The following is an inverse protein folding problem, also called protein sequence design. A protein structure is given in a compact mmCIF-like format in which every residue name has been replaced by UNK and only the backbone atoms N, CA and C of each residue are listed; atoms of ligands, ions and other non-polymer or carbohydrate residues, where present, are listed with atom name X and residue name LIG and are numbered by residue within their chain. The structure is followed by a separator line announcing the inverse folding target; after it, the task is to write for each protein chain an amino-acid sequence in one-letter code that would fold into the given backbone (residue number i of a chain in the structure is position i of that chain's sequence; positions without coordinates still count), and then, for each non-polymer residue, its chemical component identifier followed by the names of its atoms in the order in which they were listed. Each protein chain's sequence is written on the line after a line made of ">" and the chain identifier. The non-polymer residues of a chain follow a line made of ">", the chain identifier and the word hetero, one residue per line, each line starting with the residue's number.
data_IF_018809848118
#
_entry.id   IF_018809848118
#
_cell.length_a   1.000
_cell.length_b   1.000
_cell.length_c   1.000
_cell.angle_alpha   90.00
_cell.angle_beta   90.00
_cell.angle_gamma   90.00
#
_symmetry.space_group_name_H-M   'P 1'
#
loop_
_entity.id
_entity.type
_entity.pdbx_description
1 polymer ?
#
# COMPACT_ATOMS: atom_id res chain seq x y z
N UNK A 1 3.12 -33.89 -31.26
CA UNK A 1 1.97 -34.24 -30.44
C UNK A 1 2.08 -33.16 -29.81
N UNK A 2 0.72 -32.57 -29.94
CA UNK A 2 0.37 -31.29 -29.36
C UNK A 2 -0.27 -31.61 -28.00
N UNK A 3 0.36 -31.37 -26.66
CA UNK A 3 -0.35 -31.25 -25.65
C UNK A 3 -1.33 -30.54 -25.24
N UNK A 4 -2.42 -30.65 -25.52
CA UNK A 4 -3.38 -29.61 -25.67
C UNK A 4 -3.65 -29.24 -23.53
N UNK A 5 -3.34 -28.41 -22.89
CA UNK A 5 -3.34 -28.32 -21.29
C UNK A 5 -4.87 -28.03 -21.50
N UNK A 6 -5.68 -29.11 -21.61
CA UNK A 6 -6.97 -28.01 -20.79
C UNK A 6 -7.04 -27.52 -19.32
N UNK A 7 -7.31 -26.36 -19.33
CA UNK A 7 -7.59 -25.89 -18.10
C UNK A 7 -8.98 -26.04 -17.51
N UNK A 8 -9.12 -27.03 -16.46
CA UNK A 8 -10.35 -26.94 -15.99
C UNK A 8 -11.20 -26.19 -15.47
N UNK A 9 -12.18 -25.65 -16.11
CA UNK A 9 -13.23 -24.63 -15.74
C UNK A 9 -13.49 -24.87 -14.35
N UNK A 10 -13.30 -24.23 -13.53
CA UNK A 10 -13.62 -24.06 -11.98
C UNK A 10 -15.07 -23.81 -12.11
N UNK A 11 -16.08 -24.75 -11.57
CA UNK A 11 -17.47 -23.57 -11.10
C UNK A 11 -17.59 -23.77 -10.14
N UNK A 12 -17.92 -22.31 -9.64
CA UNK A 12 -17.98 -22.12 -8.44
C UNK A 12 -19.56 -22.42 -7.72
N UNK A 13 -20.59 -22.67 -6.59
CA UNK A 13 -21.70 -22.58 -6.27
C UNK A 13 -22.12 -20.68 -6.72
N UNK A 14 -23.66 -20.69 -7.33
CA UNK A 14 -23.77 -19.20 -7.26
C UNK A 14 -23.79 -18.54 -5.99
N UNK A 15 -23.50 -19.09 -4.66
CA UNK A 15 -23.86 -18.09 -3.35
C UNK A 15 -22.29 -19.09 -2.54
N UNK A 16 -21.51 -18.32 -2.51
CA UNK A 16 -20.58 -18.67 -1.06
C UNK A 16 -20.54 -18.42 -0.02
N UNK A 17 -20.96 -19.26 1.10
CA UNK A 17 -21.19 -18.83 2.44
C UNK A 17 -19.75 -18.63 2.90
N UNK A 18 -19.27 -17.58 3.59
CA UNK A 18 -18.27 -17.14 3.81
C UNK A 18 -17.54 -18.70 5.44
N UNK A 19 -18.71 -18.99 5.93
CA UNK A 19 -18.54 -20.67 6.94
C UNK A 19 -18.47 -21.10 6.29
N UNK A 20 -18.15 -21.83 4.71
CA UNK A 20 -18.08 -23.00 4.49
C UNK A 20 -16.21 -22.78 3.64
N UNK A 21 -15.53 -21.30 3.88
CA UNK A 21 -14.23 -21.90 3.69
C UNK A 21 -13.67 -22.61 4.57
N UNK A 22 -12.67 -23.71 3.96
CA UNK A 22 -12.15 -24.41 4.54
C UNK A 22 -10.71 -24.88 3.71
N UNK A 23 -10.15 -23.75 2.98
CA UNK A 23 -8.53 -24.22 2.69
C UNK A 23 -8.38 -24.41 0.93
N UNK A 24 -9.85 -24.99 0.82
CA UNK A 24 -9.53 -24.92 -0.65
C UNK A 24 -10.25 -24.58 -1.85
N UNK A 25 -11.63 -23.91 -1.10
CA UNK A 25 -12.42 -23.25 -1.72
C UNK A 25 -11.97 -21.31 -1.60
N UNK A 26 -11.44 -21.65 -0.57
CA UNK A 26 -10.49 -20.10 0.42
C UNK A 26 -10.57 -20.62 1.24
N UNK A 27 -9.80 -19.27 2.17
CA UNK A 27 -9.79 -19.36 3.79
C UNK A 27 -10.26 -17.74 4.66
N UNK A 28 -9.77 -17.51 5.71
CA UNK A 28 -10.03 -16.60 6.96
C UNK A 28 -8.99 -16.09 7.10
N UNK A 29 -8.47 -14.94 7.19
CA UNK A 29 -7.47 -14.60 7.93
C UNK A 29 -8.25 -13.40 9.53
N UNK A 30 -7.74 -14.20 10.34
CA UNK A 30 -8.18 -13.23 11.57
C UNK A 30 -7.06 -12.25 11.99
N UNK A 31 -7.50 -11.08 12.61
CA UNK A 31 -6.72 -9.91 13.51
C UNK A 31 -6.34 -10.78 14.41
N UNK A 32 -5.55 -9.76 15.27
CA UNK A 32 -4.33 -10.20 16.27
C UNK A 32 -5.61 -9.56 17.71
N UNK A 33 -6.22 -8.44 17.65
CA UNK A 33 -6.88 -8.05 18.89
C UNK A 33 -8.17 -7.55 18.32
N UNK A 34 -9.00 -7.17 19.32
CA UNK A 34 -10.36 -6.86 19.14
C UNK A 34 -10.30 -5.09 18.74
N UNK A 35 -10.75 -4.63 18.15
CA UNK A 35 -10.58 -3.51 17.78
C UNK A 35 -9.66 -2.55 16.89
N UNK A 36 -8.47 -3.09 16.25
CA UNK A 36 -7.69 -2.85 15.96
C UNK A 36 -8.44 -2.83 14.31
N UNK A 37 -9.24 -3.22 13.87
CA UNK A 37 -10.22 -2.97 12.62
C UNK A 37 -9.13 -3.56 11.57
N UNK A 38 -8.86 -5.12 11.77
CA UNK A 38 -7.72 -5.84 10.77
C UNK A 38 -8.60 -5.76 9.70
N UNK A 39 -8.61 -5.61 8.13
CA UNK A 39 -8.82 -5.91 6.89
C UNK A 39 -10.01 -4.70 6.87
N UNK A 40 -9.42 -3.02 7.42
CA UNK A 40 -10.69 -2.05 6.73
C UNK A 40 -10.21 -1.60 4.96
N UNK A 41 -8.80 -1.79 4.88
CA UNK A 41 -8.14 -1.95 4.05
C UNK A 41 -7.44 -3.53 3.56
N UNK A 42 -7.51 -4.05 2.17
CA UNK A 42 -6.64 -4.86 1.74
C UNK A 42 -6.24 -4.41 0.25
N UNK A 43 -5.38 -4.93 -0.13
CA UNK A 43 -4.99 -5.23 -1.31
C UNK A 43 -3.78 -6.72 -1.62
N UNK A 44 -3.96 -7.39 -3.40
CA UNK A 44 -2.51 -7.69 -3.19
C UNK A 44 -1.65 -6.87 -3.25
N UNK A 45 -0.70 -7.32 -2.57
CA UNK A 45 1.30 -6.68 -2.58
C UNK A 45 1.91 -6.99 -3.36
N UNK A 46 1.32 -7.72 -4.75
CA UNK A 46 2.20 -7.91 -5.56
C UNK A 46 3.18 -9.98 -5.29
N UNK A 47 4.43 -9.85 -5.19
CA UNK A 47 5.56 -10.41 -5.34
C UNK A 47 6.76 -10.15 -3.94
N UNK A 48 6.00 -9.21 -3.43
CA UNK A 48 7.25 -8.93 -2.51
C UNK A 48 8.14 -9.59 -1.93
N UNK A 49 8.66 -10.76 -1.34
CA UNK A 49 9.47 -11.82 -0.92
C UNK A 49 10.14 -12.37 -2.52
N UNK A 50 9.59 -12.64 -3.76
CA UNK A 50 10.70 -12.58 -4.99
C UNK A 50 10.23 -14.33 -5.37
N UNK A 51 9.52 -14.97 -4.78
CA UNK A 51 8.82 -16.67 -5.02
C UNK A 51 8.27 -16.47 -6.23
N UNK A 52 7.55 -15.98 -6.93
CA UNK A 52 7.16 -15.85 -8.16
C UNK A 52 5.34 -16.09 -7.75
N UNK A 53 4.81 -15.86 -6.33
CA UNK A 53 3.45 -15.91 -5.81
C UNK A 53 3.21 -14.59 -5.63
N UNK A 54 1.78 -14.24 -5.69
CA UNK A 54 1.50 -12.84 -4.78
C UNK A 54 1.10 -13.26 -3.77
N UNK A 55 1.42 -11.79 -2.72
CA UNK A 55 1.23 -11.90 -1.82
C UNK A 55 0.00 -10.60 -1.29
N UNK A 56 -0.36 -10.68 -0.26
CA UNK A 56 -1.51 -9.45 0.36
C UNK A 56 -0.96 -8.80 1.22
N UNK A 57 -1.86 -8.07 1.00
CA UNK A 57 -1.40 -6.99 2.13
C UNK A 57 -2.67 -6.94 2.92
N UNK A 58 -2.34 -6.40 4.40
CA UNK A 58 -4.00 -5.96 4.88
C UNK A 58 -3.70 -5.10 6.27
N UNK A 59 -4.35 -3.83 6.68
CA UNK A 59 -4.36 -2.77 7.37
C UNK A 59 -5.42 -2.76 7.92
N UNK A 60 -4.43 -2.74 9.19
CA UNK A 60 -5.34 -2.49 10.80
C UNK A 60 -5.10 -1.56 11.41
N UNK A 61 -5.48 -0.41 11.28
CA UNK A 61 -5.25 1.34 11.19
C UNK A 61 -5.74 2.02 13.22
N UNK A 62 -5.91 0.93 13.62
CA UNK A 62 -7.07 0.89 15.07
C UNK A 62 -5.51 0.34 16.11
N UNK A 63 -4.88 -0.83 15.37
CA UNK A 63 -3.42 -1.39 16.19
C UNK A 63 -2.93 -0.63 17.17
N UNK A 64 -2.50 -0.84 18.19
CA UNK A 64 -1.86 -0.29 19.32
C UNK A 64 -0.07 -0.41 19.50
N UNK A 65 0.57 -1.02 18.36
CA UNK A 65 1.86 -1.30 18.54
C UNK A 65 3.13 -0.46 19.00
N UNK A 66 2.63 0.89 18.87
CA UNK A 66 3.61 2.09 19.32
C UNK A 66 2.72 3.22 19.75
N UNK A 67 1.84 3.30 20.39
CA UNK A 67 0.68 3.67 21.34
C UNK A 67 -0.87 3.75 20.47
N UNK A 68 -1.86 4.38 20.88
CA UNK A 68 -3.00 3.85 20.64
C UNK A 68 -3.02 4.78 19.46
N UNK A 69 -3.65 3.45 18.59
CA UNK A 69 -4.00 3.66 16.85
C UNK A 69 -2.61 4.51 16.07
N UNK A 70 -1.58 3.66 16.55
CA UNK A 70 -0.46 4.05 15.53
C UNK A 70 -0.76 3.34 14.46
N UNK A 71 -1.54 1.89 14.78
CA UNK A 71 -2.00 1.51 13.06
C UNK A 71 -1.06 0.20 13.25
N UNK A 72 -1.11 -0.87 12.24
CA UNK A 72 -0.30 -1.70 11.76
C UNK A 72 -0.99 -2.37 10.79
N UNK A 73 0.13 -2.84 9.87
CA UNK A 73 -0.39 -3.27 8.54
C UNK A 73 0.79 -4.90 8.56
N UNK A 74 -0.24 -5.83 8.01
CA UNK A 74 0.23 -7.52 7.73
C UNK A 74 0.39 -7.91 5.66
N UNK A 75 1.72 -8.17 5.64
CA UNK A 75 1.62 -9.01 4.72
C UNK A 75 2.16 -10.15 4.79
N UNK A 76 0.85 -10.85 3.97
CA UNK A 76 0.94 -12.44 3.74
C UNK A 76 1.24 -12.84 2.86
N UNK A 77 2.29 -13.88 2.99
CA UNK A 77 3.11 -14.28 1.24
C UNK A 77 2.15 -15.56 1.40
N UNK A 78 2.38 -15.61 -0.33
CA UNK A 78 1.43 -16.12 -1.18
C UNK A 78 1.97 -18.12 -1.00
N UNK A 79 0.97 -18.66 -1.31
CA UNK A 79 1.88 -20.03 -1.34
C UNK A 79 1.61 -21.07 -1.92
N UNK A 80 2.04 -22.22 -2.80
CA UNK A 80 1.84 -22.89 -3.80
C UNK A 80 1.29 -24.07 -3.13
N UNK A 81 1.68 -24.50 -1.70
CA UNK A 81 1.02 -25.31 -0.83
C UNK A 81 -0.30 -24.92 -0.60
N UNK A 82 -1.07 -23.86 -0.67
CA UNK A 82 -2.21 -23.46 -0.11
C UNK A 82 -2.42 -22.94 1.22
N UNK A 83 -3.54 -22.99 1.96
CA UNK A 83 -3.71 -22.43 3.42
C UNK A 83 -4.63 -23.36 3.72
N UNK A 84 -4.87 -23.16 4.93
CA UNK A 84 -5.32 -23.89 6.06
C UNK A 84 -6.81 -23.19 5.68
N UNK A 85 -7.85 -23.70 6.22
CA UNK A 85 -9.22 -22.93 6.64
C UNK A 85 -9.30 -21.77 7.09
N UNK A 86 -8.53 -21.36 7.87
CA UNK A 86 -7.82 -20.45 8.34
C UNK A 86 -6.26 -19.70 8.95
N UNK A 87 -5.68 -18.06 8.91
CA UNK A 87 -4.73 -18.06 9.06
C UNK A 87 -4.64 -16.55 10.73
N UNK A 88 -4.12 -16.45 11.26
CA UNK A 88 -4.51 -15.55 12.12
C UNK A 88 -2.47 -14.96 12.03
N UNK A 89 -3.35 -13.71 11.98
CA UNK A 89 -1.83 -12.78 11.93
C UNK A 89 -0.80 -12.90 12.87
N UNK A 90 -0.75 -13.09 14.04
CA UNK A 90 -0.50 -13.41 15.09
C UNK A 90 0.54 -14.51 14.88
N UNK A 91 0.55 -15.56 14.10
CA UNK A 91 1.51 -16.35 13.55
C UNK A 91 2.43 -15.96 12.18
N UNK A 92 2.51 -14.77 12.20
CA UNK A 92 3.51 -14.15 11.44
C UNK A 92 4.94 -14.51 11.50
N UNK A 93 5.94 -14.69 11.02
CA UNK A 93 7.30 -14.59 11.74
C UNK A 93 8.42 -14.39 10.60
N UNK A 94 8.10 -13.82 9.51
CA UNK A 94 8.83 -13.75 8.11
C UNK A 94 9.12 -14.23 7.14
N UNK A 95 8.60 -15.74 7.52
CA UNK A 95 8.69 -16.92 6.64
C UNK A 95 7.19 -17.29 5.83
N UNK A 96 6.10 -16.93 6.47
CA UNK A 96 5.16 -16.81 5.94
C UNK A 96 4.59 -15.56 5.48
N UNK A 97 5.06 -14.08 6.08
CA UNK A 97 4.70 -13.04 5.81
C UNK A 97 5.51 -12.44 7.00
N UNK A 98 5.37 -10.71 7.22
CA UNK A 98 5.96 -10.28 8.55
C UNK A 98 4.88 -9.12 8.95
N UNK A 99 4.98 -8.50 9.56
CA UNK A 99 4.07 -6.97 10.43
C UNK A 99 4.84 -6.22 10.28
N UNK A 100 4.35 -4.64 9.82
CA UNK A 100 4.15 -3.36 9.85
C UNK A 100 4.05 -2.77 10.57
N UNK A 101 4.28 -2.06 11.41
CA UNK A 101 4.48 -1.40 13.12
C UNK A 101 4.61 0.23 12.51
N UNK A 102 3.41 1.26 12.68
CA UNK A 102 3.11 2.40 12.79
C UNK A 102 3.60 2.77 13.30
N UNK A 103 4.33 4.39 13.53
CA UNK A 103 5.45 4.91 14.05
C UNK A 103 4.76 5.73 16.11
N UNK A 104 3.50 6.37 15.17
CA UNK A 104 3.06 7.22 16.43
C UNK A 104 1.72 7.15 16.86
N UNK A 105 1.41 7.00 18.05
CA UNK A 105 0.08 7.16 18.49
C UNK A 105 -0.75 8.05 17.58
N UNK A 106 -2.19 7.47 17.27
CA UNK A 106 -3.04 8.29 16.19
C UNK A 106 -2.94 8.36 14.96
N UNK A 107 -1.78 8.28 14.51
CA UNK A 107 -0.92 8.12 12.95
C UNK A 107 -2.38 7.24 12.08
N UNK A 108 -2.83 6.31 12.60
CA UNK A 108 -3.39 5.61 11.80
C UNK A 108 -2.74 5.09 10.80
N UNK A 109 -1.61 4.31 10.94
CA UNK A 109 -1.09 3.34 10.12
C UNK A 109 -1.63 2.50 9.48
N UNK A 110 -1.57 2.08 8.21
CA UNK A 110 -2.89 0.97 7.66
C UNK A 110 -4.49 1.11 7.06
N UNK A 111 -4.56 2.85 7.59
CA UNK A 111 -5.64 3.18 6.59
C UNK A 111 -6.25 3.19 5.34
N UNK A 112 -5.38 2.91 4.53
CA UNK A 112 -5.09 2.43 3.21
C UNK A 112 -3.35 1.93 2.72
N UNK A 113 -3.75 0.70 2.70
CA UNK A 113 -2.97 0.01 2.14
C UNK A 113 -2.85 -0.61 0.29
N UNK A 114 -1.45 -0.66 -0.33
CA UNK A 114 -1.70 -1.48 -1.45
C UNK A 114 -0.37 -2.02 -2.27
N UNK A 115 -0.37 -2.79 -3.07
CA UNK A 115 0.86 -2.73 -3.63
C UNK A 115 1.40 -1.25 -4.02
N UNK A 116 2.55 -1.49 -3.94
CA UNK A 116 3.06 -0.10 -4.85
C UNK A 116 3.81 -0.59 -6.31
N UNK A 117 3.73 -1.42 -6.25
CA UNK A 117 4.76 -2.29 -7.94
C UNK A 117 6.42 -1.99 -7.44
N UNK A 118 7.17 -2.32 -8.29
CA UNK A 118 8.62 -2.10 -8.51
C UNK A 118 9.26 -0.69 -8.68
N UNK A 119 9.06 -0.27 -7.30
CA UNK A 119 9.16 1.23 -7.36
C UNK A 119 10.71 2.11 -7.25
N UNK A 120 11.62 0.69 -7.02
CA UNK A 120 13.28 0.89 -7.10
C UNK A 120 13.37 0.06 -8.06
N UNK A 121 13.14 -0.91 -8.83
CA UNK A 121 13.48 -1.15 -10.01
C UNK A 121 14.51 -2.35 -10.02
N UNK A 122 14.34 -3.15 -8.81
CA UNK A 122 15.02 -4.21 -8.73
C UNK A 122 14.25 -5.54 -8.75
N UNK A 123 13.05 -5.84 -9.49
CA UNK A 123 12.57 -6.46 -9.99
C UNK A 123 11.51 -7.80 -8.69
N UNK A 124 11.04 -6.59 -7.62
CA UNK A 124 10.14 -7.55 -6.47
C UNK A 124 9.09 -6.17 -6.19
N UNK A 125 8.11 -6.94 -5.74
CA UNK A 125 7.40 -5.97 -5.71
C UNK A 125 7.21 -5.50 -4.77
N UNK A 126 7.00 -3.54 -4.39
CA UNK A 126 6.94 -2.88 -3.19
C UNK A 126 5.53 -2.83 -2.35
N UNK A 127 5.15 -2.14 -1.22
CA UNK A 127 3.88 -2.40 -0.72
C UNK A 127 3.81 -0.49 -0.18
N UNK A 128 2.56 0.21 -0.23
CA UNK A 128 2.64 1.27 0.18
C UNK A 128 1.14 1.54 0.91
N UNK A 129 1.70 2.29 2.36
CA UNK A 129 1.19 2.35 3.17
C UNK A 129 0.47 3.58 3.73
N UNK A 130 -0.36 4.01 3.64
CA UNK A 130 -1.28 5.38 4.10
C UNK A 130 -0.89 5.80 5.96
N UNK A 131 -0.72 6.53 6.10
CA UNK A 131 -1.02 7.13 8.07
C UNK A 131 -1.65 8.71 7.49
N UNK A 132 -2.71 8.65 7.81
CA UNK A 132 -3.00 10.35 7.41
C UNK A 132 -3.50 11.39 8.11
N UNK A 133 -3.22 10.49 9.38
CA UNK A 133 -3.21 11.45 10.91
C UNK A 133 -2.39 11.87 11.70
N UNK A 134 -0.56 11.21 10.98
CA UNK A 134 0.52 11.61 10.93
C UNK A 134 0.91 13.26 11.01
N UNK A 135 1.84 13.37 11.99
CA UNK A 135 1.92 14.99 12.07
C UNK A 135 3.18 15.66 11.54
N UNK A 136 3.89 15.11 10.12
CA UNK A 136 4.97 15.21 9.97
C UNK A 136 5.49 16.54 9.71
N UNK A 137 4.70 17.50 9.23
CA UNK A 137 4.76 19.08 8.77
C UNK A 137 3.14 19.82 9.19
N UNK A 138 2.65 19.20 10.47
CA UNK A 138 1.99 20.03 11.03
C UNK A 138 0.86 18.87 11.24
N UNK A 139 -0.34 18.87 12.07
CA UNK A 139 -1.45 18.42 12.50
C UNK A 139 -2.30 17.63 11.24
N UNK A 140 -2.20 16.23 10.77
CA UNK A 140 -2.79 15.94 10.71
C UNK A 140 -2.19 16.01 8.92
N UNK A 141 -0.95 16.22 9.03
CA UNK A 141 -0.82 16.51 7.69
C UNK A 141 -0.48 15.24 6.81
N UNK A 142 -0.33 14.44 7.00
CA UNK A 142 -0.90 12.26 6.91
C UNK A 142 0.91 12.26 6.27
N UNK A 143 1.41 11.01 6.41
CA UNK A 143 2.68 10.56 6.32
C UNK A 143 1.96 9.09 4.92
N UNK A 144 2.87 8.53 4.28
CA UNK A 144 2.72 7.37 3.53
C UNK A 144 3.83 6.42 3.54
N UNK A 145 4.13 5.37 3.32
CA UNK A 145 5.27 4.35 3.76
C UNK A 145 5.51 3.56 2.55
N UNK A 146 6.51 3.92 1.32
CA UNK A 146 7.22 2.64 1.03
C UNK A 146 7.83 1.88 1.57
N UNK A 147 7.26 0.40 1.41
CA UNK A 147 8.32 -0.49 2.53
C UNK A 147 8.90 -1.36 0.15
N UNK A 148 10.34 -1.79 0.59
CA UNK A 148 10.91 -2.82 -0.29
C UNK A 148 10.56 -3.63 -0.12
N UNK A 149 10.17 -4.32 -1.18
CA UNK A 149 10.39 -5.83 -1.04
C UNK A 149 11.47 -6.38 -1.12
N UNK A 150 12.02 -8.13 -0.98
CA UNK A 150 13.22 -8.40 -0.98
C UNK A 150 13.07 -9.90 -1.34
N UNK A 151 13.98 -10.54 -1.83
CA UNK A 151 14.56 -11.96 -2.52
C UNK A 151 15.56 -12.47 -0.93
N UNK A 152 15.86 -11.80 -0.16
CA UNK A 152 16.79 -11.67 1.14
C UNK A 152 16.04 -12.47 2.28
N UNK A 153 14.58 -12.05 1.97
CA UNK A 153 13.47 -12.55 3.23
C UNK A 153 13.41 -11.37 4.12
N UNK A 154 12.50 -11.34 5.22
CA UNK A 154 12.06 -10.47 6.27
C UNK A 154 11.81 -10.85 7.51
N UNK A 155 12.64 -10.05 8.17
CA UNK A 155 12.05 -10.03 9.78
C UNK A 155 10.64 -10.53 9.96
N UNK A 156 10.14 -11.35 11.03
CA UNK A 156 8.81 -11.25 11.68
C UNK A 156 7.68 -10.00 11.80
N UNK A 157 8.89 -8.84 12.16
CA UNK A 157 8.38 -6.99 12.42
C UNK A 157 9.36 -6.41 11.45
N UNK A 158 8.82 -5.27 10.86
CA UNK A 158 9.21 -4.12 10.81
C UNK A 158 9.05 -2.93 11.48
N UNK A 159 9.68 -1.54 12.22
CA UNK A 159 8.91 -0.45 12.14
C UNK A 159 8.93 0.27 11.48
N UNK A 160 8.02 0.89 11.17
CA UNK A 160 7.97 1.74 9.69
C UNK A 160 9.00 3.22 10.35
N UNK A 161 9.18 3.24 11.10
CA UNK A 161 10.49 4.65 11.70
C UNK A 161 11.61 3.94 11.23
N UNK A 162 11.62 2.52 10.66
CA UNK A 162 13.70 2.25 10.16
C UNK A 162 13.45 2.19 9.21
N UNK A 163 12.92 2.72 8.27
CA UNK A 163 12.62 2.75 6.50
C UNK A 163 13.70 4.07 6.24
N UNK A 164 14.62 3.91 5.69
CA UNK A 164 16.35 4.44 5.85
C UNK A 164 16.63 4.96 3.66
N UNK A 165 15.81 4.51 2.84
CA UNK A 165 16.16 4.54 1.69
C UNK A 165 16.86 3.23 1.09
N UNK A 166 17.11 2.46 2.20
CA UNK A 166 17.19 0.86 1.61
C UNK A 166 16.32 -0.09 1.80
N UNK A 167 15.32 0.15 2.61
CA UNK A 167 14.44 -0.85 3.04
C UNK A 167 13.05 -0.09 2.60
N UNK A 168 13.04 0.80 2.14
CA UNK A 168 12.05 1.71 1.87
C UNK A 168 12.37 2.78 2.10
N UNK A 169 11.07 3.96 1.88
CA UNK A 169 11.11 5.28 2.55
C UNK A 169 9.77 6.24 2.88
N UNK A 170 9.91 7.12 3.31
CA UNK A 170 8.65 8.24 3.58
C UNK A 170 7.98 9.16 2.81
N UNK A 171 7.05 9.15 2.84
CA UNK A 171 6.31 10.61 2.07
C UNK A 171 5.42 11.14 2.99
N UNK A 172 6.22 12.03 3.34
CA UNK A 172 5.70 13.46 4.06
C UNK A 172 4.60 14.36 3.18
N UNK A 173 3.26 14.74 4.12
CA UNK A 173 2.57 15.47 3.58
C UNK A 173 2.90 17.02 3.92
N UNK A 174 2.13 17.75 3.05
CA UNK A 174 2.47 18.99 2.62
C UNK A 174 2.07 19.92 3.59
N UNK A 175 0.97 19.95 4.35
CA UNK A 175 0.22 21.15 5.08
C UNK A 175 -0.70 20.45 6.63
N UNK A 176 -1.03 21.44 7.44
CA UNK A 176 -1.48 20.42 8.31
C UNK A 176 -2.98 20.43 7.87
N UNK A 177 -3.33 19.43 8.21
CA UNK A 177 -5.05 18.59 7.88
C UNK A 177 -5.63 18.63 6.51
N UNK A 178 -4.36 18.47 5.89
CA UNK A 178 -4.34 17.85 4.20
C UNK A 178 -4.84 16.31 4.27
N UNK A 179 -4.39 15.75 5.19
CA UNK A 179 -4.57 13.93 5.38
C UNK A 179 -4.30 13.48 4.27
N UNK A 180 -2.79 13.50 4.01
CA UNK A 180 -2.07 12.72 2.95
C UNK A 180 -2.05 11.65 3.33
N UNK A 181 -2.14 10.60 2.50
CA UNK A 181 -2.01 8.81 2.83
C UNK A 181 -3.70 8.57 3.25
N UNK A 182 -4.80 9.22 3.04
CA UNK A 182 -6.24 8.89 3.28
C UNK A 182 -6.08 7.69 2.19
N UNK A 183 -6.05 7.64 0.81
CA UNK A 183 -6.02 6.99 0.18
C UNK A 183 -4.63 6.53 -0.87
N UNK A 184 -3.77 5.42 -1.10
CA UNK A 184 -2.77 5.16 -1.26
C UNK A 184 -2.49 4.13 -2.77
N UNK A 185 -2.04 4.08 -3.63
CA UNK A 185 -2.28 2.71 -4.44
C UNK A 185 -0.75 3.09 -5.72
N UNK A 186 -0.31 1.90 -5.71
CA UNK A 186 0.24 2.07 -7.44
C UNK A 186 -0.15 3.15 -8.43
N UNK A 187 0.42 3.46 -9.04
CA UNK A 187 0.46 4.39 -10.32
C UNK A 187 0.57 3.60 -11.63
N UNK A 188 1.23 2.58 -11.47
CA UNK A 188 1.80 2.07 -13.15
C UNK A 188 3.05 3.12 -13.17
N UNK A 189 3.55 2.86 -14.36
CA UNK A 189 4.70 3.46 -14.85
C UNK A 189 4.21 4.50 -15.80
N UNK A 190 4.28 5.83 -15.18
CA UNK A 190 3.13 6.79 -15.68
C UNK A 190 4.37 7.73 -16.30
N UNK A 191 5.49 7.74 -16.70
CA UNK A 191 6.54 8.60 -16.16
C UNK A 191 7.24 7.26 -17.88
N UNK A 192 6.98 6.70 -18.44
CA UNK A 192 7.31 5.69 -19.13
C UNK A 192 8.69 5.19 -18.78
N UNK A 193 9.89 4.78 -17.89
CA UNK A 193 10.92 5.16 -17.75
C UNK A 193 11.28 3.38 -17.03
N UNK A 194 10.46 2.55 -17.20
CA UNK A 194 9.89 1.26 -17.04
C UNK A 194 10.00 1.10 -15.32
N UNK A 195 9.87 1.92 -14.46
CA UNK A 195 9.79 1.74 -13.31
C UNK A 195 8.14 2.19 -12.21
N UNK A 196 7.87 1.56 -11.35
CA UNK A 196 6.29 1.76 -11.22
C UNK A 196 6.47 2.80 -10.08
N UNK A 197 5.27 3.57 -10.25
CA UNK A 197 5.47 4.69 -10.00
C UNK A 197 4.18 4.82 -8.24
N UNK A 198 4.05 5.54 -7.35
CA UNK A 198 2.93 5.78 -6.73
C UNK A 198 2.29 7.16 -6.26
N UNK A 199 1.02 6.24 -6.50
CA UNK A 199 -0.41 7.85 -6.25
C UNK A 199 -0.45 7.86 -4.81
N UNK A 200 -0.95 9.28 -3.77
CA UNK A 200 -1.37 8.99 -2.89
C UNK A 200 -2.36 10.70 -2.72
N UNK A 201 -3.51 10.22 -2.50
CA UNK A 201 -4.34 11.35 -1.98
C UNK A 201 -4.42 11.96 -0.67
N UNK A 202 -4.33 13.45 -1.36
CA UNK A 202 -4.98 13.98 -0.10
C UNK A 202 -6.21 14.85 0.25
N UNK A 203 -7.11 14.33 0.66
CA UNK A 203 -8.53 14.99 -0.32
C UNK A 203 -8.88 16.03 0.76
N UNK A 204 -8.46 16.60 1.95
CA UNK A 204 -8.83 18.09 2.53
C UNK A 204 -7.54 18.89 2.26
N UNK A 205 -6.70 18.58 1.18
CA UNK A 205 -5.75 19.62 0.90
C UNK A 205 -6.55 20.71 0.38
N UNK A 206 -5.66 22.18 -0.17
CA UNK A 206 -6.33 23.51 0.14
C UNK A 206 -5.36 23.83 -1.50
N UNK A 207 -5.59 23.14 -2.44
CA UNK A 207 -4.55 23.72 -3.47
C UNK A 207 -5.08 25.21 -3.94
N UNK A 208 -4.14 26.02 -4.37
CA UNK A 208 -4.66 27.61 -4.26
C UNK A 208 -5.67 28.25 -3.79
N UNK A 209 -5.63 27.93 -2.06
CA UNK A 209 -6.64 28.58 -1.51
C UNK A 209 -8.28 27.65 -1.49
N UNK A 210 -8.06 26.56 -2.54
CA UNK A 210 -9.78 26.09 -2.60
C UNK A 210 -9.75 25.14 -1.32
N UNK A 211 -10.96 25.34 -0.51
CA UNK A 211 -11.18 24.83 0.77
C UNK A 211 -11.53 23.37 0.28
N UNK A 212 -11.23 22.41 0.92
CA UNK A 212 -11.24 20.99 0.66
C UNK A 212 -11.37 20.53 -0.65
N UNK A 213 -10.86 21.23 -1.70
CA UNK A 213 -10.22 20.89 -2.97
C UNK A 213 -9.90 19.78 -3.09
N UNK A 214 -8.95 19.26 -2.17
CA UNK A 214 -8.35 17.96 -2.46
C UNK A 214 -7.11 18.03 -3.33
N UNK A 215 -6.37 17.34 -3.19
CA UNK A 215 -5.24 16.76 -4.14
C UNK A 215 -4.24 15.67 -4.43
N UNK A 216 -4.08 15.05 -5.52
CA UNK A 216 -3.25 13.62 -5.22
C UNK A 216 -1.55 14.07 -6.07
N UNK A 217 -0.63 13.16 -5.26
CA UNK A 217 0.70 13.36 -5.41
C UNK A 217 0.92 12.40 -6.37
N UNK A 218 1.43 12.39 -7.56
CA UNK A 218 2.41 10.86 -8.25
C UNK A 218 3.57 10.88 -7.79
N UNK A 219 4.56 9.88 -7.44
CA UNK A 219 5.89 10.24 -7.17
C UNK A 219 6.71 9.53 -7.93
N UNK A 220 7.39 9.21 -8.87
CA UNK A 220 8.29 9.02 -9.32
C UNK A 220 9.00 7.38 -9.06
N UNK A 221 9.45 6.51 -9.51
CA UNK A 221 10.29 4.82 -8.64
C UNK A 221 11.17 5.34 -9.51
N UNK A 222 12.29 4.87 -8.93
CA UNK A 222 13.74 5.54 -9.16
C UNK A 222 14.87 4.23 -8.55
N UNK A 223 15.60 3.71 -9.89
CA UNK A 223 16.54 2.85 -9.53
C UNK A 223 17.98 3.69 -9.07
N UNK A 224 17.95 4.64 -9.10
CA UNK A 224 18.82 5.30 -8.55
C UNK A 224 18.54 5.47 -6.94
N UNK A 225 18.16 5.03 -6.29
CA UNK A 225 17.87 4.94 -5.05
C UNK A 225 16.98 6.02 -4.37
N UNK A 226 16.80 6.01 -3.41
CA UNK A 226 15.80 7.23 -2.34
C UNK A 226 16.69 7.54 -1.18
N UNK A 227 16.20 8.64 -0.99
CA UNK A 227 16.80 8.91 0.37
C UNK A 227 15.69 8.10 2.04
N UNK A 228 15.97 8.60 3.11
CA UNK A 228 14.66 7.64 4.16
C UNK A 228 13.39 8.57 3.97
N UNK A 229 13.43 10.01 3.44
CA UNK A 229 12.23 10.25 3.21
C UNK A 229 12.07 11.19 2.24
N UNK A 230 11.02 11.61 2.23
CA UNK A 230 10.74 12.60 0.66
C UNK A 230 9.57 13.74 1.14
N UNK A 231 9.90 15.06 0.83
CA UNK A 231 8.66 15.91 0.99
C UNK A 231 7.61 16.16 -0.39
N UNK A 232 6.53 15.72 0.03
CA UNK A 232 5.52 15.93 -1.22
C UNK A 232 5.29 16.98 -1.62
N UNK A 233 5.84 18.33 -0.76
CA UNK A 233 6.07 19.92 -1.21
C UNK A 233 7.06 20.18 -2.49
N UNK A 234 8.32 19.21 -1.86
CA UNK A 234 9.59 18.85 -3.76
C UNK A 234 8.75 18.33 -4.40
N UNK A 235 7.91 18.13 -4.70
CA UNK A 235 7.70 17.25 -6.29
C UNK A 235 7.77 18.59 -7.55
N UNK A 236 8.34 18.42 -8.28
CA UNK A 236 8.62 19.76 -9.59
C UNK A 236 8.85 19.39 -10.98
N UNK A 237 7.91 17.65 -11.00
CA UNK A 237 8.23 17.41 -12.25
C UNK A 237 9.41 16.41 -12.93
N UNK A 238 10.36 16.13 -12.17
CA UNK A 238 11.38 15.44 -12.31
C UNK A 238 11.40 14.06 -11.34
N UNK A 239 10.97 14.46 -10.10
CA UNK A 239 10.19 13.44 -9.29
C UNK A 239 9.40 12.79 -8.92
N UNK A 240 8.30 13.37 -9.97
CA UNK A 240 6.92 13.26 -9.80
C UNK A 240 6.34 14.76 -9.85
N UNK A 241 4.60 14.68 -9.67
CA UNK A 241 3.64 15.73 -9.68
C UNK A 241 2.42 15.87 -8.95
N UNK A 242 1.62 16.91 -8.91
CA UNK A 242 0.50 17.34 -8.19
C UNK A 242 -0.98 17.17 -8.93
N UNK A 243 -1.66 16.90 -8.71
CA UNK A 243 -2.86 17.01 -9.07
C UNK A 243 -3.93 17.61 -8.58
N UNK A 244 -4.61 18.88 -9.03
CA UNK A 244 -4.94 19.98 -7.85
C UNK A 244 -6.64 19.49 -8.27
N UNK A 245 -7.68 19.27 -7.15
CA UNK A 245 -8.71 19.86 -7.31
C UNK A 245 -9.22 21.03 -7.75
N UNK A 246 -10.21 21.10 -8.67
CA UNK A 246 -11.06 21.97 -9.32
C UNK A 246 -11.63 22.82 -8.50
N UNK A 247 -12.48 22.85 -8.33
CA UNK A 247 -13.40 23.56 -6.93
C UNK A 247 -13.44 23.21 -5.59
N UNK A 248 -13.94 24.01 -4.34
CA UNK A 248 -13.79 23.92 -3.20
C UNK A 248 -14.94 22.62 -3.13
N UNK A 249 -14.62 21.58 -1.83
CA UNK A 249 -15.31 20.46 -1.31
C UNK A 249 -15.72 19.77 -2.50
N UNK A 250 -14.63 19.44 -3.64
CA UNK A 250 -14.03 18.45 -4.27
C UNK A 250 -13.88 17.25 -4.19
N UNK A 251 -13.00 17.36 -3.11
CA UNK A 251 -12.49 16.56 -2.38
C UNK A 251 -11.40 15.30 -3.54
N UNK A 252 -10.69 16.02 -4.53
CA UNK A 252 -10.16 15.13 -5.01
C UNK A 252 -8.67 14.78 -4.18
N UNK A 253 -8.62 13.04 -4.92
CA UNK A 253 -7.54 12.41 -4.10
C UNK A 253 -8.02 11.64 -2.83
N UNK A 254 -9.85 11.55 -2.23
CA UNK A 254 -10.50 10.81 -1.75
C UNK A 254 -10.24 9.36 -1.83
N UNK A 255 -10.40 9.02 -3.10
CA UNK A 255 -9.82 7.67 -3.44
C UNK A 255 -8.78 7.74 -4.71
N UNK A 256 -7.93 6.82 -4.77
CA UNK A 256 -6.75 7.12 -5.90
C UNK A 256 -6.61 5.29 -6.32
N UNK A 257 -5.84 5.70 -7.59
CA UNK A 257 -5.67 4.02 -8.36
C UNK A 257 -5.24 4.26 -9.32
N UNK A 258 -4.48 2.88 -9.61
CA UNK A 258 -3.77 2.98 -11.22
C UNK A 258 -5.12 2.62 -12.35
N UNK A 259 -4.86 3.42 -13.50
CA UNK A 259 -6.05 3.93 -14.28
C UNK A 259 -5.13 2.47 -15.49
N UNK A 260 -4.26 2.36 -15.23
CA UNK A 260 -3.48 1.41 -16.31
C UNK A 260 -3.27 2.56 -17.51
N UNK A 261 -2.68 1.72 -18.89
CA UNK A 261 -2.55 2.05 -19.50
C UNK A 261 -4.10 2.41 -20.73
N UNK A 262 -5.13 3.12 -20.42
CA UNK A 262 -6.35 3.78 -21.01
C UNK A 262 -6.58 4.15 -22.14
N UNK A 263 -4.81 4.92 -22.68
CA UNK A 263 -5.13 5.42 -23.99
C UNK A 263 -4.36 4.77 -25.13
N UNK A 264 -3.60 3.47 -24.82
CA UNK A 264 -3.14 2.53 -25.91
C UNK A 264 -1.61 3.43 -26.38
N UNK A 265 -1.42 4.01 -25.53
CA UNK A 265 0.10 4.29 -26.13
C UNK A 265 1.88 3.72 -25.26
N UNK A 266 1.32 2.55 -24.80
CA UNK A 266 2.26 1.84 -23.97
C UNK A 266 2.92 2.25 -22.37
N UNK A 267 2.25 3.39 -22.37
CA UNK A 267 2.29 3.86 -20.84
C UNK A 267 1.68 3.98 -19.99
N UNK A 268 1.50 4.05 -18.71
CA UNK A 268 0.62 4.01 -17.34
C UNK A 268 -0.21 5.21 -17.36
N UNK A 269 -1.31 5.41 -17.71
CA UNK A 269 -2.06 7.17 -16.88
C UNK A 269 -2.73 7.32 -15.52
#
# INVERSE_FOLDING_TARGET
>A
MFQQFMRTIMTFDPVIQLSSLDGTNGFKINGIAEFDRSGRSVSSAGDVNGDGIDDLIIGAYDADPNGSGSGQSYVVFGSKSGFGASLNLSTLNGSNGFILNGIAAGDNSGISVSSAGDVNGDGVDDVIIGAREADPNGSRSGQSYVVFGSKSGFGASLNLSDLNGSNGFILNGIAAYDSSGYSVSSAGDVNGDGIDDVIIGAWRAQPNGLFVAGQSYVVFGSNSGFGGSLNLSTLNGSNGFKINGIVANDRSGFSVSSAGDVNGDGIDD
#
